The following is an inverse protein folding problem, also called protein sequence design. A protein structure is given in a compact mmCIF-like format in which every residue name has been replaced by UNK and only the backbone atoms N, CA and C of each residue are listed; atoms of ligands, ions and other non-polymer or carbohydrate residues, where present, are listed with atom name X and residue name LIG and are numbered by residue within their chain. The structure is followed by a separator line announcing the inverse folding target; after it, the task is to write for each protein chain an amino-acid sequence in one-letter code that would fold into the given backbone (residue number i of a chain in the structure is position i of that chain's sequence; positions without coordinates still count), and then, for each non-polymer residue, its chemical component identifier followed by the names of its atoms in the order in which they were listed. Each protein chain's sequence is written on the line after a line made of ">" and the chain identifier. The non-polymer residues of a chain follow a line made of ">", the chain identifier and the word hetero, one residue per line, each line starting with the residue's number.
data_IF_884569071225
#
_entry.id   IF_884569071225
#
_cell.length_a   1.000
_cell.length_b   1.000
_cell.length_c   1.000
_cell.angle_alpha   90.00
_cell.angle_beta   90.00
_cell.angle_gamma   90.00
#
_symmetry.space_group_name_H-M   'P 1'
#
loop_
_entity.id
_entity.type
_entity.pdbx_description
1 polymer ?
#
# COMPACT_ATOMS: atom_id res chain seq x y z
N UNK A 1 18.05 63.91 25.56
CA UNK A 1 17.24 62.79 26.51
C UNK A 1 15.64 62.63 26.69
N UNK A 2 15.11 63.54 26.39
CA UNK A 2 13.68 63.32 26.81
C UNK A 2 12.57 62.35 25.83
N UNK A 3 13.60 62.08 24.51
CA UNK A 3 13.27 61.39 23.29
C UNK A 3 13.18 59.79 23.98
N UNK A 4 14.77 59.84 24.62
CA UNK A 4 15.14 58.62 24.69
C UNK A 4 14.42 57.77 26.07
N UNK A 5 14.02 58.89 26.90
CA UNK A 5 12.91 58.49 27.93
C UNK A 5 11.87 58.15 27.77
N UNK A 6 10.99 59.26 27.01
CA UNK A 6 9.97 58.28 26.17
C UNK A 6 10.04 57.06 25.17
N UNK A 7 10.80 56.75 24.62
CA UNK A 7 10.83 55.69 23.83
C UNK A 7 11.40 54.35 24.63
N UNK A 8 11.91 54.55 26.10
CA UNK A 8 11.96 53.78 26.91
C UNK A 8 10.88 53.56 27.64
N UNK A 9 9.87 54.66 27.90
CA UNK A 9 8.53 54.42 28.69
C UNK A 9 7.73 53.77 27.60
N UNK A 10 7.87 54.07 26.13
CA UNK A 10 6.69 53.34 25.14
C UNK A 10 7.21 52.21 25.19
N UNK A 11 8.47 51.78 25.14
CA UNK A 11 8.99 50.68 24.91
C UNK A 11 8.57 49.57 26.44
N UNK A 12 8.90 49.82 27.28
CA UNK A 12 7.91 49.78 28.40
C UNK A 12 6.47 49.58 28.50
N UNK A 13 5.93 50.26 28.25
CA UNK A 13 4.27 50.42 27.81
C UNK A 13 3.73 49.30 26.82
N UNK A 14 5.12 48.94 26.31
CA UNK A 14 4.31 47.96 24.99
C UNK A 14 5.28 46.72 25.38
N UNK A 15 6.42 46.18 26.15
CA UNK A 15 6.53 44.85 26.64
C UNK A 15 5.49 44.66 28.09
N UNK A 16 4.75 46.10 28.68
CA UNK A 16 3.87 46.12 29.68
C UNK A 16 2.31 46.15 29.10
N UNK A 17 2.36 44.65 28.05
CA UNK A 17 0.47 44.57 28.40
C UNK A 17 -0.25 44.60 29.89
N UNK A 18 -0.92 45.51 29.60
CA UNK A 18 -1.10 45.72 31.17
C UNK A 18 -1.71 44.35 31.92
N UNK A 19 -1.34 43.89 33.18
CA UNK A 19 -1.50 43.16 34.08
C UNK A 19 -3.19 43.37 34.42
N UNK A 20 -4.12 43.22 33.55
CA UNK A 20 -5.20 43.23 33.89
C UNK A 20 -5.73 42.06 34.21
N UNK A 21 -5.61 41.88 35.70
CA UNK A 21 -6.42 40.56 36.59
C UNK A 21 -7.17 39.83 35.59
N UNK A 22 -7.22 39.33 34.47
CA UNK A 22 -7.69 38.63 33.76
C UNK A 22 -8.84 37.49 34.99
N UNK A 23 -9.67 37.67 35.55
CA UNK A 23 -10.53 37.15 36.56
C UNK A 23 -10.97 35.97 35.66
N UNK A 24 -10.42 34.86 36.01
CA UNK A 24 -10.06 33.29 35.29
C UNK A 24 -10.26 32.42 36.69
N UNK A 25 -10.10 31.33 36.82
CA UNK A 25 -9.63 29.75 37.29
C UNK A 25 -8.36 29.07 36.86
N UNK A 26 -7.96 28.51 37.57
CA UNK A 26 -6.68 27.47 37.67
C UNK A 26 -6.98 26.47 37.43
N UNK A 27 -6.10 25.88 36.62
CA UNK A 27 -5.87 24.08 36.74
C UNK A 27 -4.56 23.57 36.61
N UNK A 28 -4.38 22.79 36.97
CA UNK A 28 -2.90 22.15 37.01
C UNK A 28 -2.65 20.96 36.38
N UNK A 29 -1.81 21.27 35.12
CA UNK A 29 -1.86 20.23 34.33
C UNK A 29 -0.27 19.36 34.75
N UNK A 30 -0.02 18.34 34.64
CA UNK A 30 1.32 17.49 34.78
C UNK A 30 1.37 16.54 33.61
N UNK A 31 2.82 17.17 32.80
CA UNK A 31 3.14 16.24 31.93
C UNK A 31 4.55 15.90 32.35
N UNK A 32 5.33 14.85 31.15
CA UNK A 32 6.41 14.11 31.68
C UNK A 32 7.66 14.98 31.70
N UNK A 33 7.45 15.93 30.50
CA UNK A 33 8.07 16.85 29.46
C UNK A 33 7.95 17.94 29.83
N UNK A 34 8.01 19.59 29.86
CA UNK A 34 7.79 20.48 29.57
C UNK A 34 7.98 20.53 27.96
N UNK A 35 8.50 20.55 27.81
CA UNK A 35 8.75 20.34 25.94
C UNK A 35 8.94 21.92 25.84
N UNK A 36 10.12 23.26 26.64
CA UNK A 36 10.09 24.13 26.62
C UNK A 36 9.21 25.23 26.37
N UNK A 37 7.99 24.78 27.26
CA UNK A 37 6.39 25.91 27.83
C UNK A 37 7.22 26.90 27.97
N UNK A 38 6.87 27.98 27.83
CA UNK A 38 6.92 28.80 28.31
C UNK A 38 5.75 30.19 29.42
N UNK A 39 5.86 30.70 30.23
CA UNK A 39 4.87 31.68 31.31
C UNK A 39 4.28 32.48 30.00
N UNK A 40 3.12 32.50 30.06
CA UNK A 40 2.21 33.52 28.57
C UNK A 40 1.85 33.11 27.65
N UNK A 41 2.65 31.24 27.24
CA UNK A 41 2.04 30.58 26.52
C UNK A 41 0.61 30.68 26.36
N UNK A 42 -0.03 30.36 25.28
CA UNK A 42 -1.93 30.70 24.96
C UNK A 42 -1.94 29.26 25.63
N UNK A 43 -3.32 28.92 25.78
CA UNK A 43 -4.20 27.89 26.05
C UNK A 43 -5.06 27.45 24.97
N UNK A 44 -5.30 26.61 24.42
CA UNK A 44 -6.89 26.88 23.45
C UNK A 44 -7.11 25.47 23.32
N UNK A 45 -8.95 25.67 23.40
CA UNK A 45 -9.74 24.50 23.44
C UNK A 45 -10.44 24.62 21.83
N UNK A 46 -10.16 23.64 20.54
CA UNK A 46 -10.76 23.22 19.33
C UNK A 46 -10.12 24.52 18.61
N UNK A 47 -8.76 25.04 19.17
CA UNK A 47 -8.14 26.27 18.15
C UNK A 47 -8.43 27.66 18.42
N UNK A 48 -9.29 27.77 20.03
CA UNK A 48 -9.54 29.06 20.11
C UNK A 48 -9.21 29.46 21.19
N UNK A 49 -8.14 30.65 21.58
CA UNK A 49 -7.55 30.93 22.62
C UNK A 49 -8.88 30.91 24.28
N UNK A 50 -8.32 29.83 25.09
CA UNK A 50 -9.42 30.14 26.22
C UNK A 50 -8.89 30.71 27.33
N UNK A 51 -7.17 30.34 27.54
CA UNK A 51 -6.14 31.07 28.53
C UNK A 51 -5.30 31.41 28.00
N UNK A 52 -4.42 31.20 29.27
CA UNK A 52 -2.65 31.49 29.09
C UNK A 52 -2.08 30.62 30.13
N UNK A 53 -0.93 30.59 29.86
CA UNK A 53 0.71 29.15 31.06
C UNK A 53 0.54 30.28 32.13
N UNK A 54 0.16 30.38 33.28
CA UNK A 54 0.52 31.59 34.55
C UNK A 54 1.66 31.28 35.05
N UNK A 55 2.37 29.53 35.02
CA UNK A 55 3.41 28.94 36.19
C UNK A 55 3.55 28.02 35.22
N UNK A 56 4.83 27.35 35.63
CA UNK A 56 5.84 26.07 34.80
C UNK A 56 6.74 25.72 36.53
N UNK A 57 6.23 24.76 37.01
CA UNK A 57 7.70 24.54 37.95
C UNK A 57 7.89 22.84 37.46
N UNK A 58 8.41 22.55 38.49
CA UNK A 58 9.14 21.31 38.28
C UNK A 58 8.81 20.46 39.77
N UNK A 59 7.82 19.53 39.58
CA UNK A 59 7.32 18.28 40.97
C UNK A 59 8.22 17.99 41.49
N UNK A 60 8.15 17.44 42.92
CA UNK A 60 8.91 16.49 43.59
C UNK A 60 9.22 15.13 42.63
N UNK A 61 8.16 14.94 42.53
CA UNK A 61 8.67 13.82 41.23
C UNK A 61 9.16 13.87 39.77
N UNK A 62 10.02 14.55 39.91
CA UNK A 62 10.38 15.40 38.56
C UNK A 62 9.71 15.21 37.14
N UNK A 63 8.75 15.68 37.38
CA UNK A 63 7.72 15.90 36.34
C UNK A 63 7.52 17.65 36.24
N UNK A 64 6.71 18.00 34.80
CA UNK A 64 6.48 19.50 35.11
C UNK A 64 5.09 19.38 35.35
N UNK A 65 4.74 20.91 36.45
CA UNK A 65 3.30 21.03 36.73
C UNK A 65 3.39 22.21 36.04
N UNK A 66 2.26 22.73 35.09
CA UNK A 66 2.00 23.84 34.43
C UNK A 66 0.70 24.20 35.09
N UNK A 67 0.70 25.48 35.56
CA UNK A 67 -0.69 26.13 36.14
C UNK A 67 -1.18 26.77 34.82
N UNK A 68 -2.38 26.74 34.30
CA UNK A 68 -3.10 27.35 33.58
C UNK A 68 -4.56 27.98 34.32
N UNK A 69 -4.09 29.47 33.38
CA UNK A 69 -5.60 30.13 33.62
C UNK A 69 -6.26 30.63 32.93
N UNK A 70 -7.53 30.00 32.99
CA UNK A 70 -8.88 29.63 31.96
C UNK A 70 -9.64 31.13 32.57
N UNK A 71 -9.95 31.26 31.15
CA UNK A 71 -11.08 32.83 31.22
C UNK A 71 -12.49 32.31 31.71
N UNK A 72 -13.19 33.25 32.44
CA UNK A 72 -14.02 32.75 33.39
C UNK A 72 -15.07 32.05 32.65
N UNK A 73 -15.81 32.86 31.64
CA UNK A 73 -16.63 32.67 30.52
C UNK A 73 -16.39 30.96 29.68
N UNK A 74 -14.92 30.60 30.24
CA UNK A 74 -14.83 29.13 29.46
C UNK A 74 -15.37 27.84 30.15
N UNK A 75 -16.02 27.71 30.52
CA UNK A 75 -16.14 25.92 31.02
C UNK A 75 -15.20 24.44 30.04
N UNK A 76 -14.42 24.22 30.90
CA UNK A 76 -13.72 22.60 30.53
C UNK A 76 -14.75 21.71 30.92
N UNK A 77 -15.29 21.00 29.62
CA UNK A 77 -15.38 19.63 30.03
C UNK A 77 -15.02 18.18 31.03
N UNK A 78 -15.28 18.01 32.11
CA UNK A 78 -15.05 17.21 32.78
C UNK A 78 -14.20 14.98 31.79
N UNK A 79 -13.21 15.13 31.73
CA UNK A 79 -12.08 14.00 30.55
C UNK A 79 -12.05 14.84 29.36
N UNK A 80 -11.87 15.71 29.54
CA UNK A 80 -11.00 16.88 28.63
C UNK A 80 -9.60 16.31 28.67
N UNK A 81 -8.85 16.06 27.36
CA UNK A 81 -7.48 15.88 27.01
C UNK A 81 -6.52 17.25 27.18
N UNK A 82 -5.89 17.20 27.63
CA UNK A 82 -4.94 17.97 27.74
C UNK A 82 -3.33 18.08 27.22
N UNK A 83 -2.78 18.67 26.30
CA UNK A 83 -1.26 18.37 25.35
C UNK A 83 -0.92 19.24 25.42
N UNK A 84 0.49 19.52 25.33
CA UNK A 84 1.22 20.25 24.84
C UNK A 84 1.18 20.56 23.56
N UNK A 85 0.85 21.55 22.56
CA UNK A 85 0.67 21.58 21.34
C UNK A 85 2.16 22.31 21.11
N UNK A 86 2.29 22.52 19.75
CA UNK A 86 3.34 23.61 19.10
C UNK A 86 2.88 24.15 17.65
N UNK A 87 3.08 25.40 17.43
CA UNK A 87 2.54 26.30 16.05
C UNK A 87 3.60 25.55 14.84
N UNK A 88 3.16 24.04 14.35
CA UNK A 88 4.19 23.46 13.47
C UNK A 88 5.38 23.01 14.94
N UNK A 89 6.59 22.59 13.80
CA UNK A 89 7.70 21.81 14.99
C UNK A 89 8.72 22.83 15.88
N UNK A 90 8.59 24.10 15.05
CA UNK A 90 9.73 25.09 15.68
C UNK A 90 8.94 26.22 16.60
N UNK A 91 7.24 25.86 16.50
CA UNK A 91 6.81 27.06 17.30
C UNK A 91 6.80 27.51 18.41
N UNK A 92 5.90 28.23 19.49
CA UNK A 92 5.86 28.31 20.31
C UNK A 92 4.70 27.49 20.59
N UNK A 93 5.35 27.06 21.84
CA UNK A 93 4.74 26.13 22.45
C UNK A 93 3.12 26.51 23.03
N UNK A 94 2.28 25.57 22.86
CA UNK A 94 0.88 25.75 23.52
C UNK A 94 0.33 24.76 24.16
N UNK A 95 -1.09 25.15 25.11
CA UNK A 95 -1.56 24.12 25.89
C UNK A 95 -2.82 23.78 25.04
N UNK A 96 -2.66 22.50 24.50
CA UNK A 96 -4.16 22.15 23.47
C UNK A 96 -4.33 21.12 24.80
N UNK A 97 -6.27 21.91 24.47
CA UNK A 97 -7.64 21.11 25.20
C UNK A 97 -8.67 20.36 24.10
N UNK A 98 -8.67 19.37 24.31
CA UNK A 98 -10.05 18.25 23.62
C UNK A 98 -11.23 18.13 24.19
N UNK A 99 -11.47 18.80 24.22
CA UNK A 99 -12.59 18.81 24.57
C UNK A 99 -13.75 17.28 25.01
N UNK A 100 -14.03 16.32 25.63
CA UNK A 100 -14.75 15.26 25.91
C UNK A 100 -15.86 15.14 25.09
N UNK A 101 -16.21 15.03 24.26
CA UNK A 101 -17.80 14.91 23.75
C UNK A 101 -19.08 14.76 24.56
N UNK A 102 -20.05 15.67 25.04
CA UNK A 102 -21.73 15.00 25.62
C UNK A 102 -21.22 15.83 26.57
N UNK A 103 -22.75 15.93 27.30
CA UNK A 103 -23.38 16.79 28.14
C UNK A 103 -22.39 16.49 29.94
N UNK A 104 -20.85 16.60 30.20
CA UNK A 104 -20.32 16.24 31.35
C UNK A 104 -20.05 17.75 31.68
N UNK A 105 -20.40 17.69 33.42
CA UNK A 105 -19.99 18.94 34.52
C UNK A 105 -18.32 19.17 34.10
N UNK A 106 -18.08 20.51 34.04
CA UNK A 106 -17.34 21.20 34.35
C UNK A 106 -15.91 20.66 34.61
N UNK A 107 -14.74 20.88 35.13
CA UNK A 107 -13.56 20.26 35.99
C UNK A 107 -13.79 21.92 36.65
N UNK A 108 -13.20 21.11 38.36
CA UNK A 108 -13.77 22.41 39.20
C UNK A 108 -12.39 22.94 39.10
N UNK A 109 -12.26 24.45 39.81
CA UNK A 109 -11.23 25.16 39.68
C UNK A 109 -9.86 24.43 40.58
N UNK A 110 -8.96 24.60 40.29
CA UNK A 110 -7.18 24.07 41.29
C UNK A 110 -7.01 22.78 40.69
N UNK A 111 -8.43 21.79 39.79
CA UNK A 111 -8.22 20.30 39.85
C UNK A 111 -6.83 20.10 38.74
N UNK A 112 -5.99 19.05 39.29
CA UNK A 112 -4.89 18.83 39.08
C UNK A 112 -5.23 17.26 37.82
N UNK A 113 -5.31 17.98 36.34
CA UNK A 113 -4.99 16.83 35.02
C UNK A 113 -3.88 16.27 34.86
N UNK A 114 -3.63 14.66 34.28
CA UNK A 114 -2.46 15.10 33.36
C UNK A 114 -2.69 14.62 31.76
N UNK A 115 -1.47 15.40 31.37
CA UNK A 115 -1.73 15.98 30.21
C UNK A 115 -0.42 15.15 29.37
N UNK A 116 -0.33 15.06 28.25
CA UNK A 116 0.69 14.76 27.32
C UNK A 116 1.91 15.62 27.27
N UNK A 117 2.91 15.12 26.92
CA UNK A 117 4.47 15.75 26.63
C UNK A 117 4.03 15.94 24.84
N UNK A 118 4.91 17.34 24.59
CA UNK A 118 4.84 17.17 22.60
C UNK A 118 5.40 16.46 22.58
N UNK A 119 5.48 15.45 21.57
CA UNK A 119 5.78 14.50 20.25
C UNK A 119 7.65 14.84 20.37
N UNK A 120 8.68 14.33 21.25
CA UNK A 120 9.72 14.79 20.50
C UNK A 120 10.47 14.03 19.26
N UNK A 121 11.27 15.21 18.83
CA UNK A 121 12.06 14.07 17.65
C UNK A 121 12.57 13.41 17.62
N UNK A 122 13.34 12.56 18.86
CA UNK A 122 13.35 11.47 19.59
C UNK A 122 12.46 10.44 19.23
N UNK A 123 11.89 10.88 19.26
CA UNK A 123 10.55 9.46 19.49
C UNK A 123 9.55 9.31 18.23
N UNK A 124 10.07 10.44 17.31
CA UNK A 124 9.90 10.53 16.36
C UNK A 124 11.14 9.48 15.23
N UNK A 125 12.04 9.61 15.62
CA UNK A 125 13.35 9.08 15.20
C UNK A 125 13.04 7.51 15.60
N UNK A 126 12.64 7.18 16.75
CA UNK A 126 12.58 5.80 17.42
C UNK A 126 10.94 5.05 16.65
N UNK A 127 9.87 5.64 15.84
CA UNK A 127 8.86 4.99 15.57
C UNK A 127 9.26 4.84 14.14
N UNK A 128 10.17 6.03 13.19
CA UNK A 128 10.52 5.59 12.11
C UNK A 128 11.34 3.95 12.03
N UNK A 129 12.16 4.31 12.63
CA UNK A 129 13.08 3.05 13.08
C UNK A 129 12.47 1.85 13.31
N UNK A 130 11.50 1.86 13.94
CA UNK A 130 10.50 0.50 13.96
C UNK A 130 9.92 0.30 12.74
N UNK A 131 8.94 1.13 12.15
CA UNK A 131 8.92 1.08 10.63
C UNK A 131 9.11 0.50 9.56
N UNK A 132 10.52 1.31 9.89
CA UNK A 132 11.60 0.74 8.64
C UNK A 132 12.35 -0.82 9.68
N UNK A 133 12.16 -1.64 10.48
CA UNK A 133 12.68 -2.76 10.40
C UNK A 133 11.51 -3.44 10.42
N UNK A 134 10.03 -3.05 10.80
CA UNK A 134 8.64 -4.07 10.15
C UNK A 134 9.01 -4.03 8.69
N UNK A 135 9.22 -3.32 8.04
CA UNK A 135 9.55 -3.06 6.41
C UNK A 135 10.52 -4.34 5.85
N UNK A 136 11.48 -4.04 6.48
CA UNK A 136 12.70 -5.36 6.61
C UNK A 136 12.28 -6.41 6.55
N UNK A 137 11.84 -6.90 7.88
CA UNK A 137 11.22 -7.98 8.34
C UNK A 137 9.80 -8.79 7.37
N UNK A 138 8.89 -7.92 6.65
CA UNK A 138 8.54 -8.25 5.41
C UNK A 138 8.79 -8.38 4.21
N UNK A 139 9.98 -7.67 3.92
CA UNK A 139 10.98 -7.90 2.45
C UNK A 139 11.14 -9.17 2.58
N UNK A 140 12.02 -9.58 3.62
CA UNK A 140 12.98 -10.72 4.20
C UNK A 140 12.13 -11.99 3.93
N UNK A 141 10.71 -11.96 4.38
CA UNK A 141 9.54 -13.00 4.34
C UNK A 141 9.86 -13.20 2.56
N UNK A 142 8.97 -12.14 2.42
CA UNK A 142 9.06 -12.28 0.71
C UNK A 142 10.16 -13.11 0.36
N UNK A 143 11.11 -12.13 0.04
CA UNK A 143 12.58 -12.70 -0.33
C UNK A 143 12.83 -14.43 -0.16
N UNK A 144 12.19 -14.77 1.22
CA UNK A 144 12.01 -16.25 1.59
C UNK A 144 11.14 -17.39 0.71
N UNK A 145 10.12 -16.38 0.58
CA UNK A 145 9.18 -17.58 -0.61
C UNK A 145 9.44 -17.15 -1.71
N UNK A 146 10.12 -16.12 -2.58
CA UNK A 146 9.87 -16.06 -3.62
C UNK A 146 11.49 -16.42 -4.28
N UNK A 147 12.59 -16.65 -3.19
CA UNK A 147 13.87 -17.41 -3.50
C UNK A 147 13.62 -19.04 -3.16
N UNK A 148 12.40 -19.31 -2.49
CA UNK A 148 12.67 -20.68 -2.32
C UNK A 148 12.89 -21.88 -3.85
N UNK A 149 13.71 -22.49 -3.94
CA UNK A 149 13.68 -23.46 -4.57
C UNK A 149 12.50 -24.38 -4.90
N UNK A 150 11.78 -24.60 -4.13
CA UNK A 150 10.38 -25.44 -3.63
C UNK A 150 9.51 -24.66 -4.77
N UNK A 151 9.48 -23.35 -4.64
CA UNK A 151 8.83 -22.75 -5.39
C UNK A 151 8.53 -22.77 -6.99
N UNK A 152 9.94 -22.22 -7.34
CA UNK A 152 10.62 -22.45 -8.56
C UNK A 152 10.09 -23.96 -9.11
N UNK A 153 10.45 -24.98 -8.60
CA UNK A 153 10.00 -26.51 -8.73
C UNK A 153 8.77 -27.07 -8.87
N UNK A 154 7.84 -26.25 -7.82
CA UNK A 154 6.20 -25.97 -8.14
C UNK A 154 5.90 -25.49 -9.52
N UNK A 155 6.73 -24.23 -9.72
CA UNK A 155 6.14 -23.60 -10.81
C UNK A 155 6.44 -24.48 -12.20
N UNK A 156 7.85 -24.61 -11.70
CA UNK A 156 8.11 -25.53 -13.36
C UNK A 156 8.04 -27.19 -13.95
N UNK A 157 7.18 -27.47 -13.10
CA UNK A 157 6.33 -28.94 -12.20
C UNK A 157 4.57 -28.46 -13.10
N UNK A 158 3.87 -27.65 -12.79
CA UNK A 158 2.99 -26.82 -12.96
C UNK A 158 2.67 -26.37 -14.73
N UNK A 159 3.88 -26.00 -15.22
CA UNK A 159 4.30 -25.95 -16.23
C UNK A 159 4.16 -26.80 -16.84
N UNK A 160 5.05 -27.98 -16.87
CA UNK A 160 4.96 -29.04 -17.42
C UNK A 160 3.88 -29.76 -17.61
N UNK A 161 2.80 -30.15 -16.40
CA UNK A 161 1.45 -30.38 -16.56
C UNK A 161 1.03 -29.87 -17.42
N UNK A 162 0.77 -28.46 -17.47
CA UNK A 162 -0.02 -27.96 -18.27
C UNK A 162 0.36 -28.53 -20.05
N UNK A 163 1.58 -28.26 -19.85
CA UNK A 163 2.40 -28.82 -21.42
C UNK A 163 2.13 -30.22 -21.52
N UNK A 164 2.16 -31.18 -21.30
CA UNK A 164 1.49 -32.79 -21.24
C UNK A 164 0.21 -32.34 -21.35
N UNK A 165 -0.74 -32.08 -20.88
CA UNK A 165 -2.37 -31.67 -20.84
C UNK A 165 -2.42 -30.99 -21.94
N UNK A 166 -2.08 -30.29 -22.71
CA UNK A 166 -2.24 -29.73 -23.98
C UNK A 166 -1.75 -30.51 -25.14
N UNK A 167 -0.68 -31.91 -24.86
CA UNK A 167 -0.54 -32.80 -25.95
C UNK A 167 -1.88 -33.33 -25.88
N UNK A 168 -2.35 -34.47 -24.65
CA UNK A 168 -3.23 -35.28 -24.31
C UNK A 168 -4.65 -34.76 -25.28
N UNK A 169 -5.05 -33.49 -24.56
CA UNK A 169 -6.39 -32.33 -25.08
C UNK A 169 -6.15 -32.45 -26.99
N UNK A 170 -4.96 -32.33 -27.44
CA UNK A 170 -4.41 -31.88 -28.78
C UNK A 170 -4.83 -33.90 -29.41
N UNK A 171 -4.19 -34.63 -28.63
CA UNK A 171 -4.32 -35.89 -29.27
C UNK A 171 -5.88 -36.36 -29.74
N UNK A 172 -6.44 -36.49 -28.38
CA UNK A 172 -7.93 -36.74 -28.11
C UNK A 172 -8.72 -36.07 -29.71
N UNK A 173 -8.82 -34.65 -29.30
CA UNK A 173 -9.13 -33.77 -30.85
C UNK A 173 -9.07 -34.46 -32.16
N UNK A 174 -7.65 -34.71 -32.59
CA UNK A 174 -7.49 -35.70 -33.44
C UNK A 174 -8.20 -36.52 -33.76
N UNK A 175 -8.20 -37.18 -32.94
CA UNK A 175 -9.10 -38.77 -32.93
C UNK A 175 -10.44 -38.67 -33.29
N UNK A 176 -10.97 -37.63 -32.44
CA UNK A 176 -12.27 -37.20 -32.38
C UNK A 176 -12.38 -36.95 -34.15
N UNK A 177 -11.77 -36.00 -34.53
CA UNK A 177 -11.99 -35.68 -35.98
C UNK A 177 -11.73 -37.14 -36.95
N UNK A 178 -10.79 -37.34 -36.58
CA UNK A 178 -10.23 -38.64 -37.61
C UNK A 178 -11.70 -39.76 -37.54
N UNK A 179 -12.42 -40.02 -36.51
CA UNK A 179 -13.62 -40.84 -36.15
C UNK A 179 -14.47 -40.15 -36.93
N UNK A 180 -15.31 -39.32 -36.48
CA UNK A 180 -16.05 -38.14 -37.32
C UNK A 180 -15.85 -38.88 -38.97
N UNK A 181 -14.71 -37.93 -39.41
CA UNK A 181 -14.51 -38.65 -41.03
C UNK A 181 -14.92 -40.14 -41.33
N UNK A 182 -14.34 -40.94 -40.56
CA UNK A 182 -14.61 -42.05 -41.27
C UNK A 182 -15.52 -42.31 -40.82
N UNK A 183 -16.74 -42.06 -40.40
CA UNK A 183 -18.43 -42.37 -39.44
C UNK A 183 -18.62 -41.48 -41.00
N UNK A 184 -18.42 -40.43 -41.59
CA UNK A 184 -18.86 -40.01 -42.37
C UNK A 184 -19.08 -40.61 -43.85
N UNK A 185 -17.83 -41.50 -44.06
CA UNK A 185 -17.69 -42.13 -44.73
C UNK A 185 -17.80 -43.62 -45.64
N UNK A 186 -18.31 -43.89 -44.09
CA UNK A 186 -18.40 -45.25 -44.30
C UNK A 186 -19.97 -45.26 -44.04
N UNK A 187 -20.86 -45.71 -44.73
CA UNK A 187 -21.70 -46.36 -44.33
C UNK A 187 -22.60 -48.04 -44.11
N UNK A 188 -22.05 -48.10 -42.95
CA UNK A 188 -23.17 -49.75 -41.96
C UNK A 188 -21.80 -50.69 -42.15
N UNK A 189 -20.33 -51.08 -43.42
CA UNK A 189 -19.78 -51.92 -43.29
C UNK A 189 -18.44 -52.14 -42.58
N UNK A 190 -18.04 -51.21 -41.69
CA UNK A 190 -16.89 -51.54 -40.84
C UNK A 190 -16.88 -51.09 -39.60
N UNK A 191 -18.21 -51.71 -38.80
CA UNK A 191 -18.42 -51.85 -37.18
C UNK A 191 -17.25 -52.17 -36.44
N UNK A 192 -16.72 -53.06 -36.45
CA UNK A 192 -15.40 -53.23 -35.82
C UNK A 192 -14.33 -52.18 -35.73
N UNK A 193 -14.25 -51.60 -36.62
CA UNK A 193 -13.41 -50.30 -37.14
C UNK A 193 -13.40 -49.29 -35.95
N UNK A 194 -14.73 -48.70 -36.41
CA UNK A 194 -15.56 -47.61 -36.00
C UNK A 194 -15.42 -47.86 -34.04
N UNK A 195 -16.11 -48.83 -33.83
CA UNK A 195 -16.26 -49.70 -32.17
C UNK A 195 -14.87 -49.50 -31.58
N UNK A 196 -13.13 -50.04 -32.64
CA UNK A 196 -12.04 -49.69 -32.10
C UNK A 196 -11.93 -48.38 -31.75
N UNK A 197 -12.21 -47.57 -32.49
CA UNK A 197 -11.67 -46.12 -32.63
C UNK A 197 -13.05 -45.09 -31.74
N UNK A 198 -13.68 -45.90 -31.20
CA UNK A 198 -14.60 -45.13 -30.29
C UNK A 198 -13.84 -45.47 -29.12
N UNK A 199 -13.09 -46.91 -28.28
CA UNK A 199 -13.00 -47.34 -27.52
C UNK A 199 -11.33 -46.64 -27.41
N UNK A 200 -10.76 -46.66 -28.31
CA UNK A 200 -9.41 -45.25 -27.79
C UNK A 200 -9.61 -44.11 -27.67
N UNK A 201 -10.68 -43.22 -28.16
CA UNK A 201 -11.27 -42.15 -28.09
C UNK A 201 -12.25 -41.83 -26.74
N UNK A 202 -12.69 -42.80 -26.10
CA UNK A 202 -13.36 -42.80 -24.91
C UNK A 202 -12.11 -42.83 -24.09
N UNK A 203 -10.88 -43.46 -23.98
CA UNK A 203 -9.79 -43.92 -23.34
C UNK A 203 -8.92 -42.42 -23.28
N UNK A 204 -9.09 -42.23 -24.26
CA UNK A 204 -8.06 -40.44 -24.49
C UNK A 204 -9.36 -39.40 -24.08
N UNK A 205 -10.33 -39.67 -24.16
CA UNK A 205 -11.14 -38.29 -23.54
C UNK A 205 -11.17 -38.92 -21.92
N UNK A 206 -11.09 -39.90 -21.20
CA UNK A 206 -10.93 -39.75 -19.93
C UNK A 206 -9.75 -39.79 -19.25
N UNK A 207 -8.36 -39.87 -20.14
CA UNK A 207 -7.10 -39.38 -20.14
C UNK A 207 -6.91 -37.69 -19.97
N UNK A 208 -7.86 -37.20 -20.75
CA UNK A 208 -7.64 -35.70 -20.56
C UNK A 208 -8.47 -35.38 -20.08
N UNK A 209 -9.50 -35.47 -19.09
CA UNK A 209 -10.27 -35.69 -18.28
C UNK A 209 -9.63 -35.25 -16.59
N UNK A 210 -8.57 -36.71 -16.56
CA UNK A 210 -7.94 -36.97 -15.60
C UNK A 210 -6.60 -35.65 -15.53
N UNK A 211 -5.71 -34.99 -16.51
CA UNK A 211 -4.89 -34.39 -16.97
C UNK A 211 -5.39 -32.53 -16.67
N UNK A 212 -6.66 -32.94 -17.49
CA UNK A 212 -6.91 -30.92 -17.35
C UNK A 212 -7.27 -31.31 -15.55
N UNK A 213 -7.93 -31.98 -14.49
CA UNK A 213 -7.95 -32.12 -13.53
C UNK A 213 -6.73 -31.39 -12.52
N UNK A 214 -5.70 -32.35 -12.98
CA UNK A 214 -4.34 -32.05 -12.03
C UNK A 214 -4.16 -31.05 -12.55
N UNK A 215 -4.35 -30.17 -13.67
CA UNK A 215 -4.09 -28.87 -13.79
C UNK A 215 -4.70 -27.58 -12.80
N UNK A 216 -6.31 -27.94 -12.56
CA UNK A 216 -6.80 -27.15 -11.88
C UNK A 216 -6.25 -27.43 -10.28
N UNK A 217 -5.81 -28.01 -10.05
CA UNK A 217 -5.45 -28.52 -8.82
C UNK A 217 -4.06 -27.24 -7.97
N UNK A 218 -3.39 -27.21 -9.46
CA UNK A 218 -2.10 -26.47 -9.31
C UNK A 218 -2.58 -24.97 -9.66
N UNK A 219 -3.35 -24.60 -10.13
CA UNK A 219 -3.99 -23.35 -11.09
C UNK A 219 -5.17 -22.44 -10.16
N UNK A 220 -5.56 -23.17 -9.21
CA UNK A 220 -7.33 -22.48 -8.76
C UNK A 220 -6.50 -21.48 -7.85
N UNK A 221 -6.44 -19.97 -8.18
CA UNK A 221 -6.28 -18.39 -8.22
C UNK A 221 -7.53 -18.04 -7.89
N UNK A 222 -8.59 -18.00 -8.88
CA UNK A 222 -9.78 -17.45 -8.62
C UNK A 222 -11.06 -18.32 -9.18
N UNK A 223 -12.54 -18.12 -8.03
CA UNK A 223 -13.16 -19.23 -8.15
C UNK A 223 -14.10 -19.36 -9.47
N UNK A 224 -13.91 -18.56 -10.45
CA UNK A 224 -14.47 -18.74 -11.74
C UNK A 224 -13.99 -19.61 -12.95
N UNK A 225 -12.22 -19.41 -12.73
CA UNK A 225 -11.68 -20.65 -13.32
C UNK A 225 -11.62 -21.91 -12.98
N UNK A 226 -11.90 -22.06 -11.32
CA UNK A 226 -11.74 -23.55 -11.22
C UNK A 226 -13.00 -23.82 -11.18
N UNK A 227 -14.00 -23.09 -11.52
CA UNK A 227 -15.56 -23.57 -12.33
C UNK A 227 -15.39 -24.35 -13.50
N UNK A 228 -15.21 -23.19 -14.37
CA UNK A 228 -15.45 -23.88 -15.88
C UNK A 228 -14.55 -24.97 -16.33
N UNK A 229 -12.97 -24.83 -15.09
CA UNK A 229 -13.01 -26.30 -16.07
C UNK A 229 -13.18 -27.40 -14.91
N UNK A 230 -13.57 -27.38 -13.65
CA UNK A 230 -14.48 -28.75 -13.20
C UNK A 230 -15.93 -28.69 -14.09
N UNK A 231 -17.25 -27.49 -14.61
CA UNK A 231 -17.61 -27.92 -15.66
C UNK A 231 -16.68 -28.62 -17.40
N UNK A 232 -15.75 -28.39 -17.33
CA UNK A 232 -14.75 -28.94 -18.59
C UNK A 232 -14.46 -30.44 -18.28
N UNK A 233 -14.35 -30.72 -17.12
CA UNK A 233 -13.92 -32.08 -16.77
C UNK A 233 -15.17 -32.69 -16.78
N UNK A 234 -16.41 -32.34 -16.36
CA UNK A 234 -17.55 -32.92 -16.21
C UNK A 234 -18.17 -33.13 -17.59
N UNK A 235 -17.89 -32.41 -18.64
CA UNK A 235 -18.28 -32.43 -20.12
C UNK A 235 -17.69 -33.56 -20.80
N UNK A 236 -16.36 -33.60 -20.35
CA UNK A 236 -15.57 -34.57 -20.74
C UNK A 236 -15.74 -36.33 -20.51
N UNK A 237 -15.89 -36.20 -19.19
CA UNK A 237 -16.18 -37.44 -18.75
C UNK A 237 -17.77 -38.16 -19.03
N UNK A 238 -19.17 -37.10 -19.26
CA UNK A 238 -19.87 -37.32 -19.74
C UNK A 238 -19.76 -37.72 -21.67
N UNK A 239 -18.78 -37.49 -22.09
CA UNK A 239 -18.18 -37.46 -23.58
C UNK A 239 -17.93 -38.79 -23.47
N UNK A 240 -16.98 -39.20 -22.91
CA UNK A 240 -16.16 -40.44 -22.64
C UNK A 240 -17.12 -41.69 -21.85
N UNK A 241 -18.23 -41.54 -21.24
CA UNK A 241 -19.24 -42.57 -20.68
C UNK A 241 -20.25 -42.72 -21.83
N UNK A 242 -20.79 -41.98 -22.71
CA UNK A 242 -21.61 -41.81 -23.83
C UNK A 242 -20.91 -42.71 -24.94
N UNK A 243 -19.62 -42.34 -25.57
CA UNK A 243 -18.82 -42.98 -26.48
C UNK A 243 -18.65 -44.52 -26.05
N UNK A 244 -18.59 -45.00 -24.97
CA UNK A 244 -18.81 -45.98 -24.19
C UNK A 244 -19.55 -47.00 -24.35
N UNK A 245 -20.86 -46.21 -23.84
CA UNK A 245 -22.29 -46.93 -23.97
C UNK A 245 -22.19 -47.53 -25.56
N UNK A 246 -21.86 -45.89 -26.54
CA UNK A 246 -22.05 -46.53 -27.84
C UNK A 246 -21.50 -47.60 -28.51
N UNK A 247 -20.08 -47.68 -27.82
CA UNK A 247 -19.25 -49.11 -28.15
C UNK A 247 -20.33 -50.26 -27.93
N UNK A 248 -20.65 -50.29 -26.64
CA UNK A 248 -21.30 -51.45 -26.20
C UNK A 248 -22.56 -51.85 -27.19
N UNK A 249 -23.81 -50.81 -27.89
CA UNK A 249 -24.64 -50.68 -28.46
C UNK A 249 -24.47 -51.38 -29.65
N UNK A 250 -23.20 -51.04 -30.22
CA UNK A 250 -22.39 -51.43 -31.82
C UNK A 250 -22.12 -52.73 -31.76
N UNK A 251 -22.44 -53.55 -30.79
CA UNK A 251 -21.81 -55.10 -30.67
C UNK A 251 -23.51 -55.59 -31.38
N UNK A 252 -24.20 -55.00 -31.36
CA UNK A 252 -25.61 -55.61 -31.97
C UNK A 252 -26.23 -55.54 -33.66
N UNK A 253 -27.38 -55.14 -34.07
CA UNK A 253 -28.00 -55.02 -34.86
C UNK A 253 -28.01 -53.47 -35.48
N UNK A 254 -26.82 -52.74 -36.21
CA UNK A 254 -26.69 -51.42 -36.31
C UNK A 254 -28.04 -50.85 -37.52
N UNK A 255 -28.63 -50.13 -36.86
CA UNK A 255 -29.80 -49.11 -37.27
C UNK A 255 -29.42 -47.84 -37.45
N UNK A 256 -30.32 -47.08 -38.13
CA UNK A 256 -30.01 -45.58 -38.78
C UNK A 256 -30.19 -44.60 -37.10
N UNK A 257 -31.14 -45.16 -36.10
CA UNK A 257 -31.10 -44.35 -34.76
C UNK A 257 -29.40 -44.57 -34.25
N UNK A 258 -28.60 -46.01 -34.24
CA UNK A 258 -27.51 -45.70 -33.85
C UNK A 258 -26.80 -44.87 -34.03
N UNK A 259 -26.38 -44.77 -35.50
CA UNK A 259 -25.62 -44.41 -36.26
C UNK A 259 -25.57 -42.63 -35.76
N UNK A 260 -27.14 -42.72 -36.19
CA UNK A 260 -27.17 -40.82 -35.51
C UNK A 260 -26.71 -40.81 -34.24
N UNK A 261 -27.10 -41.77 -32.67
CA UNK A 261 -26.46 -41.59 -31.49
C UNK A 261 -24.82 -41.41 -31.76
N UNK A 262 -24.53 -42.15 -32.29
CA UNK A 262 -22.63 -42.32 -32.19
C UNK A 262 -22.24 -40.05 -32.89
N UNK A 263 -23.52 -39.93 -33.98
CA UNK A 263 -22.79 -38.48 -34.30
C UNK A 263 -23.02 -37.42 -33.34
N UNK A 264 -24.06 -37.77 -32.59
CA UNK A 264 -24.43 -37.45 -31.35
C UNK A 264 -23.42 -37.39 -30.51
N UNK A 265 -23.14 -38.58 -30.10
CA UNK A 265 -22.21 -38.29 -29.13
C UNK A 265 -20.66 -37.50 -29.26
N UNK A 266 -20.10 -37.98 -31.02
CA UNK A 266 -19.13 -37.35 -31.10
C UNK A 266 -19.31 -35.76 -31.36
N UNK A 267 -20.37 -34.96 -31.70
CA UNK A 267 -20.55 -33.94 -31.22
C UNK A 267 -20.57 -33.28 -30.06
N UNK A 268 -21.21 -33.67 -29.32
CA UNK A 268 -20.30 -33.52 -27.40
C UNK A 268 -18.91 -33.79 -27.09
N UNK A 269 -18.55 -34.52 -27.94
CA UNK A 269 -17.15 -35.24 -27.33
C UNK A 269 -16.07 -34.07 -28.33
N UNK A 270 -16.45 -33.77 -29.44
CA UNK A 270 -15.71 -32.43 -29.68
C UNK A 270 -16.24 -31.02 -29.24
N UNK A 271 -17.13 -30.91 -28.81
CA UNK A 271 -17.83 -29.58 -27.91
C UNK A 271 -16.79 -29.38 -26.32
N UNK A 272 -16.30 -30.85 -25.51
CA UNK A 272 -16.12 -30.78 -24.76
C UNK A 272 -14.77 -31.30 -24.43
N UNK A 273 -13.93 -31.19 -25.66
CA UNK A 273 -12.52 -31.39 -26.33
C UNK A 273 -11.92 -29.73 -26.52
N UNK A 274 -13.29 -29.05 -27.28
CA UNK A 274 -13.01 -27.79 -27.36
C UNK A 274 -13.01 -26.73 -26.28
N UNK A 275 -13.94 -27.03 -25.35
CA UNK A 275 -14.09 -26.32 -24.09
C UNK A 275 -12.48 -26.77 -23.03
N UNK A 276 -11.95 -28.06 -23.17
CA UNK A 276 -10.86 -28.53 -22.36
C UNK A 276 -9.90 -27.51 -23.33
N UNK A 277 -9.95 -27.40 -24.36
CA UNK A 277 -8.20 -26.81 -25.44
C UNK A 277 -8.53 -24.91 -24.24
N UNK A 278 -9.54 -24.20 -24.44
CA UNK A 278 -10.14 -23.31 -23.52
C UNK A 278 -9.39 -23.38 -22.76
N UNK A 279 -9.87 -24.10 -21.82
CA UNK A 279 -9.72 -24.47 -20.20
C UNK A 279 -8.26 -24.27 -19.99
N UNK A 280 -7.37 -25.16 -20.79
CA UNK A 280 -5.99 -25.86 -20.62
C UNK A 280 -4.88 -24.43 -21.01
N UNK A 281 -5.56 -23.46 -22.25
CA UNK A 281 -4.85 -22.31 -22.73
C UNK A 281 -5.21 -21.05 -21.47
N UNK A 282 -6.19 -21.45 -21.26
CA UNK A 282 -6.59 -19.92 -19.97
C UNK A 282 -5.87 -20.19 -18.83
N UNK A 283 -5.74 -21.74 -18.23
CA UNK A 283 -4.67 -21.92 -16.69
C UNK A 283 -3.20 -21.91 -17.01
N UNK A 284 -3.02 -21.87 -18.52
CA UNK A 284 -1.46 -22.19 -18.89
C UNK A 284 -0.98 -20.41 -19.01
N UNK A 285 -2.29 -19.65 -19.38
CA UNK A 285 -2.14 -17.76 -19.31
C UNK A 285 -1.68 -17.27 -17.69
N UNK A 286 -2.57 -18.20 -16.88
CA UNK A 286 -2.31 -17.94 -15.71
C UNK A 286 -0.96 -18.07 -15.23
N UNK A 287 -0.40 -19.36 -15.11
CA UNK A 287 0.45 -19.93 -14.84
C UNK A 287 2.28 -19.11 -15.41
N UNK A 288 1.32 -18.89 -16.95
CA UNK A 288 2.53 -17.86 -17.00
C UNK A 288 2.59 -16.51 -16.69
N UNK A 289 1.79 -15.98 -16.28
CA UNK A 289 1.95 -14.72 -15.54
C UNK A 289 2.55 -14.74 -13.92
N UNK A 290 1.52 -15.77 -13.24
CA UNK A 290 2.26 -16.06 -12.14
C UNK A 290 3.76 -16.23 -11.92
N UNK A 291 4.53 -17.04 -13.01
CA UNK A 291 5.78 -16.82 -13.39
C UNK A 291 6.81 -15.61 -13.51
N UNK A 292 5.87 -15.00 -14.50
CA UNK A 292 6.38 -13.72 -14.56
C UNK A 292 6.33 -13.02 -13.93
N UNK A 293 5.57 -12.93 -12.77
CA UNK A 293 5.57 -11.81 -11.52
C UNK A 293 6.59 -12.44 -10.64
N UNK A 294 6.81 -13.43 -10.26
CA UNK A 294 7.48 -14.23 -9.69
C UNK A 294 9.21 -13.89 -9.84
N UNK A 295 9.55 -13.91 -11.68
CA UNK A 295 10.49 -13.33 -11.99
C UNK A 295 10.93 -12.01 -11.85
N UNK A 296 9.80 -11.24 -12.14
CA UNK A 296 10.14 -9.75 -11.98
C UNK A 296 10.13 -8.85 -10.92
N UNK A 297 9.75 -10.13 -9.97
CA UNK A 297 9.88 -9.23 -9.07
C UNK A 297 11.52 -10.12 -7.66
N UNK A 298 12.04 -11.33 -8.59
CA UNK A 298 13.39 -11.41 -8.28
C UNK A 298 14.25 -10.35 -8.70
N UNK A 299 13.90 -9.66 -9.61
CA UNK A 299 14.70 -8.73 -10.52
C UNK A 299 14.68 -7.56 -9.55
N UNK A 300 13.54 -6.98 -8.91
CA UNK A 300 13.70 -6.17 -8.34
C UNK A 300 13.81 -6.04 -6.73
N UNK A 301 13.52 -7.03 -5.99
CA UNK A 301 14.16 -7.11 -4.59
C UNK A 301 15.03 -7.42 -4.30
N UNK A 302 16.21 -7.11 -3.75
CA UNK A 302 17.56 -7.56 -3.31
C UNK A 302 17.34 -8.79 -2.69
N UNK A 303 18.71 -9.93 -2.87
CA UNK A 303 18.59 -11.12 -2.37
C UNK A 303 18.46 -10.71 -0.44
N UNK A 304 19.04 -10.21 -0.08
CA UNK A 304 19.46 -9.40 1.17
C UNK A 304 19.00 -8.28 1.17
N UNK A 305 17.88 -7.59 2.18
CA UNK A 305 17.73 -6.35 2.67
C UNK A 305 17.51 -6.43 4.03
N UNK A 306 19.37 -5.57 4.45
CA UNK A 306 19.77 -5.22 5.88
C UNK A 306 19.57 -3.57 5.75
N UNK A 307 18.67 -3.77 6.91
CA UNK A 307 18.98 -1.84 7.15
C UNK A 307 20.19 -1.43 7.49
N UNK A 308 21.04 -1.18 7.07
CA UNK A 308 21.92 -0.42 7.87
C UNK A 308 22.15 0.10 8.93
N UNK A 309 23.12 0.53 9.73
CA UNK A 309 23.18 1.08 11.14
C UNK A 309 22.04 2.60 10.99
N UNK A 310 20.92 2.80 11.32
CA UNK A 310 20.24 3.98 10.77
C UNK A 310 20.84 5.16 11.43
N UNK A 311 21.47 5.00 12.34
CA UNK A 311 22.03 6.25 13.27
C UNK A 311 23.09 7.15 12.59
N UNK A 312 23.80 6.29 11.45
CA UNK A 312 24.87 6.67 10.94
C UNK A 312 24.31 7.54 9.53
N UNK A 313 23.69 6.97 8.74
CA UNK A 313 23.27 7.16 7.10
C UNK A 313 21.76 7.65 6.95
N UNK A 314 20.98 8.30 8.04
CA UNK A 314 19.84 8.52 8.13
C UNK A 314 19.73 10.19 7.82
N UNK A 315 18.82 10.50 7.05
CA UNK A 315 18.62 12.12 6.52
C UNK A 315 17.04 12.16 7.28
N UNK A 316 16.64 13.05 8.38
CA UNK A 316 15.24 13.37 8.55
C UNK A 316 14.92 14.54 8.14
N UNK A 317 13.96 14.81 7.38
CA UNK A 317 13.39 16.06 7.16
C UNK A 317 11.74 16.01 7.69
N UNK A 318 11.23 17.46 7.94
CA UNK A 318 10.07 18.08 7.97
C UNK A 318 9.65 18.81 6.67
N UNK A 319 8.45 19.32 6.27
CA UNK A 319 8.40 19.94 5.81
C UNK A 319 6.82 20.44 6.20
N UNK A 320 6.41 21.87 5.98
CA UNK A 320 5.20 22.43 6.29
C UNK A 320 5.22 23.32 4.74
N UNK A 321 3.37 23.08 4.32
CA UNK A 321 3.05 23.74 3.40
C UNK A 321 1.63 24.42 3.66
N UNK A 322 1.58 24.95 2.48
CA UNK A 322 0.17 25.85 2.20
C UNK A 322 -0.23 26.14 0.77
N UNK A 323 -1.15 25.91 0.61
CA UNK A 323 -1.98 25.84 -0.97
C UNK A 323 -2.94 26.56 -1.00
N UNK A 324 -3.25 27.81 -0.21
CA UNK A 324 -4.21 28.39 -0.07
C UNK A 324 -6.06 28.24 0.58
N UNK A 325 -6.01 26.85 0.81
CA UNK A 325 -7.08 26.40 1.59
C UNK A 325 -6.54 25.63 2.82
N UNK A 326 -5.12 24.89 2.93
CA UNK A 326 -5.21 23.86 4.48
C UNK A 326 -3.32 24.00 4.51
N UNK A 327 -2.82 23.87 5.98
CA UNK A 327 -1.97 23.42 6.38
C UNK A 327 -1.25 22.10 6.37
N UNK A 328 -0.48 21.60 5.32
CA UNK A 328 -0.06 20.30 5.34
C UNK A 328 1.28 20.04 6.26
N UNK A 329 1.57 18.59 6.37
CA UNK A 329 2.60 18.18 7.55
C UNK A 329 3.31 17.32 6.52
N UNK A 330 4.23 16.90 6.50
CA UNK A 330 5.12 16.05 5.85
C UNK A 330 6.41 15.77 6.62
N UNK A 331 6.59 14.53 6.53
CA UNK A 331 8.04 14.11 7.21
C UNK A 331 8.52 12.85 6.26
N UNK A 332 9.98 13.10 6.19
CA UNK A 332 10.70 12.06 5.18
C UNK A 332 11.63 11.08 6.14
N UNK A 333 12.36 10.53 6.25
CA UNK A 333 13.33 9.50 6.14
C UNK A 333 13.99 9.04 5.03
N UNK A 334 15.00 9.57 4.90
CA UNK A 334 15.85 9.14 3.93
C UNK A 334 17.38 7.97 4.40
N UNK A 335 17.23 6.82 4.54
CA UNK A 335 18.26 5.94 4.75
C UNK A 335 19.21 5.83 3.71
N UNK A 336 20.63 6.01 3.82
CA UNK A 336 21.64 5.72 2.88
C UNK A 336 22.48 4.76 3.20
N UNK A 337 22.47 3.62 3.27
CA UNK A 337 23.21 2.47 3.97
C UNK A 337 24.56 2.60 3.31
N UNK A 338 24.80 2.69 2.16
CA UNK A 338 26.19 3.23 1.48
C UNK A 338 25.75 2.53 -0.09
N UNK A 339 26.15 3.90 -0.98
CA UNK A 339 26.10 4.24 -2.23
C UNK A 339 25.69 2.74 -3.20
N UNK A 340 24.92 2.39 -4.02
CA UNK A 340 24.03 3.15 -4.88
C UNK A 340 22.36 3.26 -4.67
N UNK A 341 22.47 2.67 -3.35
CA UNK A 341 20.64 2.23 -3.15
C UNK A 341 20.35 3.22 -1.80
N UNK A 342 19.34 3.70 -1.75
CA UNK A 342 19.13 4.70 -0.79
C UNK A 342 17.18 4.44 -0.57
N UNK A 343 17.05 4.28 0.18
CA UNK A 343 15.11 3.92 1.35
C UNK A 343 14.65 5.45 1.70
N UNK A 344 13.90 5.62 1.03
CA UNK A 344 12.86 6.89 1.17
C UNK A 344 11.78 6.44 1.85
N UNK A 345 11.62 6.77 3.62
CA UNK A 345 10.30 6.78 4.01
C UNK A 345 9.24 7.99 4.05
N UNK A 346 8.07 8.20 3.61
CA UNK A 346 7.66 9.38 3.75
C UNK A 346 5.80 9.48 4.30
N UNK A 347 5.92 10.30 5.22
CA UNK A 347 4.44 10.37 5.97
C UNK A 347 3.53 11.93 5.50
N UNK A 348 3.45 12.16 4.71
CA UNK A 348 2.60 13.01 3.92
C UNK A 348 0.76 13.46 5.02
N UNK A 349 1.11 15.00 4.95
CA UNK A 349 -0.47 15.76 5.71
C UNK A 349 -0.74 14.91 7.20
N UNK A 350 0.64 14.49 7.48
CA UNK A 350 0.72 14.05 9.33
C UNK A 350 -0.04 14.72 10.17
N UNK A 351 -0.81 13.87 11.06
CA UNK A 351 -1.96 15.20 11.69
C UNK A 351 -3.34 15.36 10.92
N UNK A 352 -3.47 14.59 9.93
CA UNK A 352 -4.47 14.30 9.27
C UNK A 352 -5.14 13.07 8.67
N UNK A 353 -5.37 13.43 7.12
CA UNK A 353 -5.60 12.02 6.31
C UNK A 353 -4.07 11.91 6.26
N UNK A 354 -3.00 10.74 6.92
CA UNK A 354 -1.86 11.05 6.67
C UNK A 354 -1.73 9.75 5.58
N UNK A 355 -1.15 9.94 4.34
CA UNK A 355 -0.67 9.18 3.30
C UNK A 355 1.33 8.67 3.43
N UNK A 356 1.35 7.43 3.31
CA UNK A 356 2.02 6.58 3.45
C UNK A 356 2.79 6.34 2.44
N UNK A 357 4.56 6.75 2.19
CA UNK A 357 5.00 6.65 1.24
C UNK A 357 6.92 5.56 1.44
N UNK A 358 6.70 4.60 0.65
CA UNK A 358 7.97 3.45 1.03
C UNK A 358 8.55 3.46 -0.72
N UNK A 359 9.79 4.17 -0.61
CA UNK A 359 10.19 3.68 -1.64
C UNK A 359 12.18 3.70 -1.72
N UNK A 360 11.98 2.48 -2.62
CA UNK A 360 13.56 2.29 -3.00
C UNK A 360 13.80 3.54 -4.39
N UNK A 361 15.48 3.85 -3.94
CA UNK A 361 15.60 5.27 -4.31
C UNK A 361 17.54 4.49 -5.44
N UNK A 362 17.19 4.64 -6.45
CA UNK A 362 18.32 4.42 -7.01
C UNK A 362 19.08 5.42 -8.30
N UNK A 363 20.14 5.99 -7.67
CA UNK A 363 21.31 6.55 -8.60
C UNK A 363 20.91 6.67 -9.99
N UNK A 364 20.94 7.64 -11.09
CA UNK A 364 20.99 6.94 -12.63
C UNK A 364 22.35 7.32 -12.93
N UNK A 365 22.56 8.98 -12.60
CA UNK A 365 24.14 9.34 -12.45
C UNK A 365 24.05 10.03 -11.52
N UNK A 366 24.88 11.65 -11.46
CA UNK A 366 25.17 12.54 -10.48
C UNK A 366 24.11 13.35 -10.26
N UNK A 367 23.20 13.75 -10.86
CA UNK A 367 22.26 14.76 -11.11
C UNK A 367 20.45 13.82 -10.78
N UNK A 368 20.49 12.44 -11.72
CA UNK A 368 19.33 12.10 -11.68
C UNK A 368 19.06 10.73 -10.83
N UNK A 369 17.94 10.27 -9.94
CA UNK A 369 17.48 9.24 -9.11
C UNK A 369 16.37 8.72 -9.45
N UNK A 370 15.88 7.54 -9.84
CA UNK A 370 14.97 7.05 -10.00
C UNK A 370 14.19 6.46 -8.23
N UNK A 371 12.99 6.53 -7.85
CA UNK A 371 12.35 6.20 -7.25
C UNK A 371 11.19 5.10 -7.48
N UNK A 372 10.88 3.97 -6.77
CA UNK A 372 10.21 3.07 -7.06
C UNK A 372 9.27 2.64 -5.89
N UNK A 373 8.12 2.54 -5.69
CA UNK A 373 7.78 1.69 -4.72
C UNK A 373 5.94 2.50 -4.30
N UNK A 374 5.97 2.55 -2.90
CA UNK A 374 4.52 3.34 -2.42
C UNK A 374 4.61 4.45 -2.97
N UNK A 375 3.92 5.65 -3.66
CA UNK A 375 3.73 6.82 -3.04
C UNK A 375 2.45 7.08 -2.66
N UNK A 376 2.22 8.28 -1.39
CA UNK A 376 1.37 8.80 -1.19
C UNK A 376 -0.01 7.48 -0.98
N UNK A 377 0.45 6.39 -0.59
CA UNK A 377 -0.33 4.42 -0.24
C UNK A 377 -0.67 4.59 -1.98
N UNK A 378 0.31 4.51 -2.57
CA UNK A 378 -0.09 3.52 -3.70
C UNK A 378 0.92 3.35 -4.73
N UNK A 379 0.93 2.25 -5.35
CA UNK A 379 2.17 2.11 -6.30
C UNK A 379 2.47 3.21 -7.76
N UNK A 380 3.41 3.60 -7.03
CA UNK A 380 4.47 4.64 -8.06
C UNK A 380 5.43 4.50 -8.54
N UNK A 381 5.72 5.85 -8.79
CA UNK A 381 7.55 6.03 -9.36
C UNK A 381 7.47 7.72 -9.07
N UNK A 382 9.07 7.67 -8.37
CA UNK A 382 9.39 8.98 -8.79
C UNK A 382 10.72 9.35 -9.49
N UNK A 383 10.94 10.72 -9.88
CA UNK A 383 12.21 11.03 -10.57
C UNK A 383 12.71 12.38 -10.11
N UNK A 384 13.93 12.50 -9.34
CA UNK A 384 14.76 13.39 -8.80
C UNK A 384 15.62 13.91 -9.47
N UNK A 385 15.92 14.85 -9.74
CA UNK A 385 16.48 15.97 -10.45
C UNK A 385 17.55 17.43 -9.98
N UNK A 386 18.46 17.04 -9.75
CA UNK A 386 19.70 18.01 -9.38
C UNK A 386 19.91 19.18 -10.18
N UNK A 387 19.45 19.91 -10.54
CA UNK A 387 19.01 21.50 -11.21
C UNK A 387 20.71 21.97 -11.01
N UNK A 388 21.32 22.11 -9.25
CA UNK A 388 22.43 22.96 -9.18
C UNK A 388 22.15 22.19 -7.55
N UNK A 389 23.84 22.40 -6.83
CA UNK A 389 23.72 22.36 -5.54
C UNK A 389 22.65 22.57 -4.53
N UNK A 390 21.98 23.65 -4.85
CA UNK A 390 20.78 24.20 -4.13
C UNK A 390 19.31 23.93 -4.71
N UNK A 391 19.47 23.59 -5.71
CA UNK A 391 18.33 23.75 -6.09
C UNK A 391 17.85 21.93 -6.88
N UNK A 392 16.95 21.56 -6.72
CA UNK A 392 16.02 20.37 -6.92
C UNK A 392 14.68 20.30 -7.40
N UNK A 393 14.19 19.29 -8.54
CA UNK A 393 13.11 19.12 -9.07
C UNK A 393 12.36 17.48 -8.52
N UNK A 394 11.86 17.13 -8.30
CA UNK A 394 11.11 15.66 -8.15
C UNK A 394 9.82 15.86 -8.74
N UNK A 395 9.69 14.78 -9.71
CA UNK A 395 7.98 14.58 -10.09
C UNK A 395 8.06 12.91 -9.69
N UNK A 396 6.39 12.56 -9.34
CA UNK A 396 5.75 11.52 -8.59
C UNK A 396 5.05 11.41 -9.63
N UNK A 397 4.76 9.89 -10.22
CA UNK A 397 3.44 9.72 -10.67
C UNK A 397 2.67 8.46 -9.79
N UNK A 398 1.84 8.24 -9.91
CA UNK A 398 0.70 6.86 -9.01
C UNK A 398 -0.24 7.05 -9.10
N UNK A 399 -0.77 5.64 -8.71
CA UNK A 399 -2.25 5.78 -8.45
C UNK A 399 -2.87 4.96 -10.52
N UNK A 400 -2.34 3.58 -10.68
CA UNK A 400 -2.38 3.23 -11.97
C UNK A 400 -3.80 3.33 -12.47
N UNK A 401 -5.04 3.43 -11.73
CA UNK A 401 -6.31 3.32 -11.89
C UNK A 401 -6.78 4.80 -12.41
N UNK A 402 -6.47 5.92 -11.59
CA UNK A 402 -6.40 7.08 -12.09
C UNK A 402 -4.78 8.18 -11.72
N UNK A 403 -4.37 8.06 -12.82
CA UNK A 403 -2.85 8.59 -12.76
C UNK A 403 -2.48 9.68 -12.07
N UNK A 404 -1.86 9.64 -11.26
CA UNK A 404 -1.75 11.10 -10.25
C UNK A 404 -0.21 11.87 -10.69
N UNK A 405 0.05 13.15 -10.91
CA UNK A 405 1.52 13.40 -11.10
C UNK A 405 1.48 14.54 -9.90
N UNK A 406 2.60 14.36 -9.27
CA UNK A 406 2.76 15.52 -8.59
C UNK A 406 4.64 15.97 -9.33
N UNK A 407 4.66 17.36 -8.72
CA UNK A 407 5.79 18.22 -9.30
C UNK A 407 6.20 18.65 -7.52
N UNK A 408 7.38 18.58 -6.98
CA UNK A 408 8.30 19.24 -6.62
C UNK A 408 9.14 19.97 -6.83
N UNK A 409 9.28 21.52 -6.94
CA UNK A 409 10.54 22.06 -6.64
C UNK A 409 11.29 22.60 -5.65
N UNK A 410 12.86 22.75 -5.47
CA UNK A 410 13.16 22.82 -3.92
C UNK A 410 14.38 23.59 -3.91
N UNK A 411 14.51 24.71 -3.23
CA UNK A 411 15.65 25.69 -2.96
C UNK A 411 16.03 25.46 -1.61
N UNK A 412 17.01 25.22 -1.73
CA UNK A 412 18.28 24.98 -0.36
C UNK A 412 18.65 26.63 0.05
N UNK A 413 17.83 27.07 1.31
CA UNK A 413 18.67 28.53 1.91
C UNK A 413 19.76 28.27 2.21
N UNK A 414 20.07 27.20 2.91
CA UNK A 414 21.38 26.74 3.37
C UNK A 414 21.02 24.98 3.87
N UNK A 415 22.12 24.32 4.27
CA UNK A 415 22.54 22.95 4.78
C UNK A 415 20.91 22.29 5.39
N UNK A 416 19.99 23.19 6.32
CA UNK A 416 19.26 22.72 7.25
C UNK A 416 17.72 23.33 6.47
N UNK A 417 17.68 24.45 6.27
CA UNK A 417 16.76 24.93 5.65
C UNK A 417 16.32 25.62 4.25
N UNK A 418 14.81 24.81 3.77
CA UNK A 418 14.75 25.41 2.50
C UNK A 418 13.25 25.41 1.88
N UNK A 419 12.81 26.36 0.86
CA UNK A 419 11.78 26.26 0.09
C UNK A 419 11.49 25.11 -0.71
N UNK A 420 10.11 25.03 -0.99
CA UNK A 420 9.25 24.09 -1.42
C UNK A 420 8.50 25.04 -2.37
N UNK A 421 8.18 24.39 -4.04
CA UNK A 421 6.77 25.21 -4.52
C UNK A 421 6.78 23.36 -5.44
N UNK A 422 5.07 23.42 -4.79
CA UNK A 422 4.64 22.63 -5.01
C UNK A 422 3.39 22.36 -6.12
N UNK A 423 3.30 21.26 -6.86
CA UNK A 423 2.14 21.30 -7.49
C UNK A 423 1.72 19.90 -7.61
N UNK A 424 0.86 19.73 -7.25
CA UNK A 424 0.16 18.57 -6.99
C UNK A 424 -0.76 17.94 -7.94
N UNK A 425 -1.19 16.74 -8.17
CA UNK A 425 -2.62 16.22 -8.71
C UNK A 425 -2.61 16.88 -10.33
N UNK A 426 -1.97 17.08 -10.64
CA UNK A 426 -1.77 18.17 -12.26
C UNK A 426 -2.50 17.22 -13.00
N UNK A 427 -2.24 16.23 -13.37
CA UNK A 427 -3.29 15.47 -14.32
C UNK A 427 -4.90 15.21 -13.84
N UNK A 428 -5.02 15.97 -12.69
CA UNK A 428 -6.59 15.66 -12.34
C UNK A 428 -7.37 16.75 -11.39
N UNK A 429 -6.88 17.27 -10.65
CA UNK A 429 -6.99 18.62 -9.85
C UNK A 429 -5.79 19.57 -9.40
N UNK A 430 -5.67 20.16 -10.29
CA UNK A 430 -4.42 20.59 -10.02
C UNK A 430 -4.63 21.65 -8.74
N UNK A 431 -3.34 21.68 -7.69
CA UNK A 431 -3.24 22.49 -6.80
C UNK A 431 -2.01 22.71 -6.38
N UNK A 432 -1.50 24.01 -6.44
CA UNK A 432 -0.36 24.55 -6.11
C UNK A 432 -0.12 25.38 -4.98
N UNK A 433 1.26 24.52 -4.25
CA UNK A 433 1.01 25.07 -2.74
C UNK A 433 2.68 25.86 -2.59
N UNK A 434 2.91 26.33 -1.78
CA UNK A 434 4.46 26.95 -1.38
C UNK A 434 5.16 26.16 0.05
N UNK A 435 5.84 25.85 0.50
CA UNK A 435 6.49 25.59 2.07
C UNK A 435 7.69 25.72 2.38
N UNK A 436 8.03 25.29 3.25
CA UNK A 436 9.55 25.45 3.79
C UNK A 436 9.58 23.76 4.43
N UNK A 437 10.95 23.52 3.87
CA UNK A 437 11.75 21.81 5.14
C UNK A 437 12.48 22.88 5.89
N UNK A 438 12.97 21.90 7.08
CA UNK A 438 13.78 21.83 8.14
C UNK A 438 14.48 20.27 7.97
N UNK A 439 16.13 19.80 7.73
CA UNK A 439 16.49 19.00 7.31
C UNK A 439 17.61 18.93 8.67
N UNK A 440 16.92 17.75 9.47
CA UNK A 440 18.29 17.29 10.57
C UNK A 440 19.02 17.13 10.38
#
# INVERSE_FOLDING_TARGET
>A
MLFIAALVGFLIFLRGGADIRDRGYEIHVVVANAGGIAVGATTQMAGVEVGRVSRVELTPERRARITVRIRTAVAIPMGSRFSIGSAGLLGDRYIAISPEPGDVPPIEPGTVVTGSAPLSLEELYDRVIAVARRAEDALTNINRVIGDPLLGAALSETIRNARDTTVVVRRAAENIERTTRTLDRTIGTELPVIAAQLRTMSAELADAASQVKVLVRDVAADGQTAQRVQQTVQSIQRAADGIEKMVRDLQGVVNEQEVRAVRQSLAEARSAITDARTAVSEGRAVIGRANEVVQRVRQVIPEKFELPDLRSAARLEYGVWYNGQRVGHDVSLELQPLAPTNYVFTLREFGGATRVGIQVASRLDERMRIRYGLVDSNLGVGLDYRISPVMSASAELSNISQVTLNVYFRYALNPSYGLTLRAQSLLNQPTVGIGAYYRF
#
